data_IF_561789877771
#
_entry.id   IF_561789877771
#
_cell.length_a   1.000
_cell.length_b   1.000
_cell.length_c   1.000
_cell.angle_alpha   90.00
_cell.angle_beta   90.00
_cell.angle_gamma   90.00
#
_symmetry.space_group_name_H-M   'P 1'
#
loop_
_entity.id
_entity.type
_entity.pdbx_description
1 polymer ?
#
# COMPACT_ATOMS: atom_id res chain seq x y z
N UNK A 1 4.26 12.05 34.79
CA UNK A 1 3.07 11.22 34.87
C UNK A 1 2.44 12.35 34.51
N UNK A 2 2.23 14.03 34.75
CA UNK A 2 1.10 14.99 34.03
C UNK A 2 1.13 15.19 32.95
N UNK A 3 2.26 15.27 32.65
CA UNK A 3 2.06 15.26 30.72
C UNK A 3 1.54 13.85 29.75
N UNK A 4 1.39 13.37 30.47
CA UNK A 4 1.42 11.32 29.87
C UNK A 4 -0.82 11.81 30.07
N UNK A 5 -1.46 12.57 31.50
CA UNK A 5 -2.52 12.31 31.66
C UNK A 5 -3.45 13.72 30.86
N UNK A 6 -2.83 14.42 29.99
CA UNK A 6 -3.04 15.67 29.08
C UNK A 6 -3.12 14.86 28.12
N UNK A 7 -2.11 14.47 27.41
CA UNK A 7 -2.38 13.78 26.17
C UNK A 7 -3.53 12.98 26.31
N UNK A 8 -3.51 12.28 27.38
CA UNK A 8 -5.16 11.59 27.38
C UNK A 8 -6.12 12.02 27.12
N UNK A 9 -6.25 13.00 27.97
CA UNK A 9 -7.45 14.09 27.99
C UNK A 9 -8.07 14.65 27.14
N UNK A 10 -7.07 14.84 26.01
CA UNK A 10 -6.91 15.71 24.55
C UNK A 10 -7.49 14.53 23.78
N UNK A 11 -7.25 13.40 24.03
CA UNK A 11 -8.00 11.96 23.10
C UNK A 11 -9.28 11.55 23.64
N UNK A 12 -9.42 11.97 24.86
CA UNK A 12 -10.88 11.35 25.33
C UNK A 12 -12.06 12.96 25.39
N UNK A 13 -11.42 13.89 24.95
CA UNK A 13 -12.42 14.72 24.66
C UNK A 13 -12.69 14.79 22.80
N UNK A 14 -12.40 14.21 22.26
CA UNK A 14 -12.23 14.12 20.74
C UNK A 14 -13.50 13.31 20.59
N UNK A 15 -14.57 12.61 21.19
CA UNK A 15 -15.41 11.61 21.30
C UNK A 15 -16.62 12.01 21.26
N UNK A 16 -17.37 13.12 20.89
CA UNK A 16 -18.79 13.75 21.30
C UNK A 16 -19.10 14.34 20.27
N UNK A 17 -19.46 13.83 18.78
CA UNK A 17 -20.40 14.51 17.88
C UNK A 17 -20.50 12.78 17.00
N UNK A 18 -21.34 12.21 17.95
CA UNK A 18 -22.36 10.95 16.92
C UNK A 18 -23.19 11.47 16.04
N UNK A 19 -22.26 12.23 15.04
CA UNK A 19 -23.37 12.01 13.75
C UNK A 19 -23.33 11.06 12.98
N UNK A 20 -24.14 10.58 12.42
CA UNK A 20 -24.16 9.23 11.37
C UNK A 20 -22.56 9.50 10.86
N UNK A 21 -21.81 9.15 10.91
CA UNK A 21 -20.73 9.06 10.30
C UNK A 21 -20.60 7.95 8.92
N UNK A 22 -20.76 8.48 8.12
CA UNK A 22 -20.58 7.23 6.46
C UNK A 22 -19.69 6.88 6.76
N UNK A 23 -19.06 5.67 6.76
CA UNK A 23 -17.94 5.09 6.39
C UNK A 23 -18.19 4.27 5.07
N UNK A 24 -17.15 3.92 4.65
CA UNK A 24 -16.79 2.71 3.31
C UNK A 24 -16.04 1.96 3.11
N UNK A 25 -16.04 0.66 2.75
CA UNK A 25 -15.16 -0.26 2.63
C UNK A 25 -15.14 -0.67 1.33
N UNK A 26 -13.75 -0.63 0.21
CA UNK A 26 -13.23 -0.85 -0.60
C UNK A 26 -12.53 -2.29 -0.64
N UNK A 27 -12.74 -2.67 -1.97
CA UNK A 27 -11.97 -3.84 -3.01
C UNK A 27 -11.58 -3.40 -3.91
N UNK A 28 -10.01 -3.89 -3.93
CA UNK A 28 -9.26 -3.03 -5.05
C UNK A 28 -8.62 -4.32 -5.85
N UNK A 29 -8.53 -4.11 -7.01
CA UNK A 29 -7.42 -4.65 -8.08
C UNK A 29 -6.12 -3.75 -7.72
N UNK A 30 -5.11 -4.32 -7.93
CA UNK A 30 -3.91 -3.80 -7.90
C UNK A 30 -3.18 -4.26 -8.76
N UNK A 31 -2.69 -2.94 -9.97
CA UNK A 31 -1.33 -3.33 -10.58
C UNK A 31 -0.48 -2.55 -10.54
N UNK A 32 0.73 -3.05 -10.22
CA UNK A 32 1.92 -2.66 -9.49
C UNK A 32 3.26 -2.39 -10.48
N UNK A 33 3.70 -1.44 -10.35
CA UNK A 33 5.05 -0.89 -10.76
C UNK A 33 5.83 -0.89 -9.98
N UNK A 34 7.19 -1.82 -10.43
CA UNK A 34 8.39 -1.26 -9.25
C UNK A 34 9.01 -0.06 -9.93
N UNK A 35 9.63 0.06 -8.36
CA UNK A 35 10.52 1.81 -8.48
C UNK A 35 11.59 1.58 -7.41
N UNK A 36 12.33 2.19 -8.27
CA UNK A 36 13.93 2.23 -7.58
C UNK A 36 14.60 0.81 -7.00
N UNK A 37 14.94 0.16 -5.98
CA UNK A 37 15.32 -0.69 -6.40
C UNK A 37 14.17 -2.27 -6.35
N UNK A 38 13.25 -1.85 -6.00
CA UNK A 38 12.16 -3.26 -6.62
C UNK A 38 12.02 -2.99 -8.20
N UNK A 39 11.88 -1.78 -8.76
CA UNK A 39 12.05 -1.75 -10.40
C UNK A 39 13.17 -2.25 -11.24
N UNK A 40 14.16 -2.08 -10.38
CA UNK A 40 15.81 -2.85 -10.54
C UNK A 40 15.66 -4.37 -10.18
N UNK A 41 15.43 -5.01 -9.71
CA UNK A 41 14.86 -5.89 -9.12
C UNK A 41 14.25 -6.80 -10.24
N UNK A 42 13.10 -6.26 -10.41
CA UNK A 42 12.00 -6.78 -11.13
C UNK A 42 11.41 -5.82 -12.03
N UNK A 43 11.94 -5.84 -13.08
CA UNK A 43 11.11 -4.42 -14.50
C UNK A 43 9.92 -4.65 -14.60
N UNK A 44 9.03 -5.99 -14.73
CA UNK A 44 7.80 -6.68 -15.08
C UNK A 44 7.12 -5.41 -14.42
N UNK A 45 5.81 -5.41 -15.07
CA UNK A 45 4.45 -5.04 -14.28
C UNK A 45 4.08 -6.19 -13.48
N UNK A 46 3.50 -5.98 -12.16
CA UNK A 46 3.20 -6.82 -11.66
C UNK A 46 1.02 -6.89 -11.77
N UNK A 47 0.43 -8.04 -12.22
CA UNK A 47 -0.96 -8.12 -12.14
C UNK A 47 -1.91 -8.54 -11.15
N UNK A 48 -0.38 -9.07 -9.76
CA UNK A 48 -0.86 -10.52 -8.94
C UNK A 48 -1.42 -9.31 -7.68
N UNK A 49 -2.09 -8.01 -7.77
CA UNK A 49 -2.40 -7.35 -6.61
C UNK A 49 -3.54 -7.32 -5.94
N UNK A 50 -3.73 -6.79 -5.03
CA UNK A 50 -4.88 -6.56 -3.97
C UNK A 50 -4.97 -5.77 -3.20
N UNK A 51 -6.08 -4.41 -2.79
CA UNK A 51 -6.07 -3.84 -1.78
C UNK A 51 -6.75 -3.86 -1.27
N UNK A 52 -7.51 -4.23 0.02
CA UNK A 52 -8.66 -3.37 0.85
C UNK A 52 -8.63 -2.76 1.76
N UNK A 53 -9.83 -1.93 1.83
CA UNK A 53 -9.61 -0.40 2.72
C UNK A 53 -10.79 -0.15 3.18
N UNK A 54 -10.34 0.00 4.32
CA UNK A 54 -11.88 0.86 4.96
C UNK A 54 -11.71 2.30 5.57
N UNK A 55 -12.74 3.61 5.10
CA UNK A 55 -12.56 4.93 5.49
C UNK A 55 -13.52 4.94 6.11
N UNK A 56 -13.46 5.90 7.12
CA UNK A 56 -14.69 6.58 8.04
C UNK A 56 -14.62 7.94 7.52
N UNK A 57 -15.64 8.81 7.60
CA UNK A 57 -15.62 10.27 7.32
C UNK A 57 -16.08 10.82 8.70
N UNK A 58 -15.07 11.89 8.92
CA UNK A 58 -15.03 12.25 10.11
C UNK A 58 -15.46 13.82 10.20
N UNK A 59 -15.07 14.60 8.57
CA UNK A 59 -15.82 15.74 8.08
C UNK A 59 -16.15 15.03 6.78
N UNK A 60 -17.22 16.07 6.17
CA UNK A 60 -17.88 15.66 4.70
C UNK A 60 -16.90 16.08 3.54
N UNK A 61 -15.45 16.32 4.20
CA UNK A 61 -13.73 16.06 2.63
C UNK A 61 -13.19 15.45 3.76
N UNK A 62 -13.26 14.75 4.62
CA UNK A 62 -11.57 14.29 5.27
C UNK A 62 -12.22 12.97 6.30
N UNK A 63 -11.45 12.00 5.40
CA UNK A 63 -11.99 10.50 6.00
C UNK A 63 -10.68 9.92 6.75
N UNK A 64 -10.87 9.51 8.08
CA UNK A 64 -9.46 8.23 8.12
C UNK A 64 -10.06 7.28 7.83
N UNK A 65 -8.89 6.28 7.95
CA UNK A 65 -9.06 4.85 7.50
C UNK A 65 -7.72 3.72 7.93
N UNK A 66 -8.04 3.00 7.09
CA UNK A 66 -6.45 1.45 7.51
C UNK A 66 -6.63 0.92 5.97
N UNK A 67 -5.71 0.85 5.21
CA UNK A 67 -5.55 -0.14 4.14
C UNK A 67 -4.84 -0.96 4.59
N UNK A 68 -4.94 -2.37 4.24
CA UNK A 68 -4.38 -3.91 4.06
C UNK A 68 -4.06 -3.95 2.51
N UNK A 69 -2.77 -4.38 1.62
CA UNK A 69 -2.49 -5.11 0.33
C UNK A 69 -2.34 -6.36 0.64
N UNK A 70 -1.68 -6.61 -0.90
CA UNK A 70 -0.60 -8.01 -1.16
C UNK A 70 -0.08 -7.57 -2.47
N UNK A 71 0.92 -7.51 -2.87
CA UNK A 71 1.19 -7.25 -4.41
C UNK A 71 2.86 -8.10 -4.31
N UNK A 72 2.41 -9.09 -5.32
CA UNK A 72 3.93 -10.11 -6.05
C UNK A 72 3.88 -9.73 -7.13
N UNK A 73 5.01 -9.10 -6.74
CA UNK A 73 6.19 -9.16 -8.25
C UNK A 73 6.94 -10.51 -8.51
N UNK A 74 7.08 -10.48 -9.89
CA UNK A 74 7.55 -11.80 -10.16
C UNK A 74 8.51 -11.60 -11.51
N UNK A 75 9.92 -11.88 -11.86
CA UNK A 75 10.08 -11.98 -13.01
C UNK A 75 10.76 -13.40 -13.39
N UNK A 76 11.37 -13.89 -14.39
CA UNK A 76 12.48 -15.38 -14.68
C UNK A 76 13.37 -14.51 -15.97
N UNK A 77 14.67 -14.41 -15.18
CA UNK A 77 15.44 -14.47 -16.51
C UNK A 77 16.58 -15.75 -16.73
N UNK A 78 17.11 -15.70 -17.49
CA UNK A 78 17.65 -16.62 -17.57
C UNK A 78 18.89 -16.26 -18.11
N UNK A 79 20.11 -17.75 -18.14
CA UNK A 79 21.39 -17.15 -17.92
C UNK A 79 22.05 -16.45 -17.01
N UNK A 80 21.62 -15.37 -15.97
CA UNK A 80 22.47 -14.27 -14.73
C UNK A 80 22.96 -14.99 -14.17
N UNK A 81 24.03 -14.16 -13.56
CA UNK A 81 25.14 -14.81 -12.58
C UNK A 81 24.62 -13.66 -11.68
N UNK A 82 24.35 -14.19 -10.06
CA UNK A 82 24.13 -13.52 -9.18
C UNK A 82 25.75 -14.11 -8.33
N UNK A 83 25.87 -12.72 -7.76
CA UNK A 83 27.25 -13.14 -7.02
C UNK A 83 26.40 -12.21 -5.44
N UNK A 84 27.06 -13.08 -4.41
CA UNK A 84 26.53 -12.46 -3.19
C UNK A 84 28.21 -13.00 -2.25
N UNK A 85 28.73 -12.23 -2.10
CA UNK A 85 30.48 -12.40 -1.35
C UNK A 85 31.42 -12.82 -1.93
N UNK A 86 31.86 -14.06 -1.78
CA UNK A 86 32.91 -14.91 -2.60
C UNK A 86 31.55 -16.23 -3.61
N UNK A 87 30.54 -15.93 -3.45
CA UNK A 87 29.94 -17.24 -3.76
C UNK A 87 28.96 -16.67 -5.14
N UNK A 88 29.73 -17.19 -6.44
CA UNK A 88 28.89 -16.71 -7.85
C UNK A 88 28.04 -18.20 -8.55
N UNK A 89 26.91 -17.87 -8.58
CA UNK A 89 25.91 -19.27 -9.31
C UNK A 89 25.24 -18.55 -10.28
N UNK A 90 25.64 -19.13 -11.33
CA UNK A 90 24.85 -19.08 -12.95
C UNK A 90 23.71 -19.78 -13.42
N UNK A 91 22.88 -18.81 -13.98
CA UNK A 91 21.65 -20.23 -14.06
C UNK A 91 20.41 -19.57 -14.68
N UNK A 92 19.46 -20.43 -14.64
CA UNK A 92 17.87 -19.57 -14.52
C UNK A 92 17.61 -19.03 -13.21
N UNK A 93 17.13 -17.38 -13.03
CA UNK A 93 16.38 -17.22 -12.04
C UNK A 93 15.66 -16.65 -11.59
N UNK A 94 14.49 -17.12 -10.83
CA UNK A 94 13.26 -16.97 -10.35
C UNK A 94 13.35 -15.87 -9.82
N UNK A 95 12.72 -14.80 -9.53
CA UNK A 95 12.76 -13.45 -8.84
C UNK A 95 11.42 -13.22 -8.24
N UNK A 96 10.86 -12.97 -7.05
CA UNK A 96 9.82 -12.56 -6.26
C UNK A 96 9.64 -11.91 -5.23
N UNK A 97 9.25 -10.82 -5.34
CA UNK A 97 9.30 -10.04 -4.06
C UNK A 97 7.80 -10.03 -3.96
N UNK A 98 7.32 -9.69 -2.86
CA UNK A 98 6.33 -9.75 -1.89
C UNK A 98 6.36 -8.58 -1.25
N UNK A 99 4.87 -7.89 -1.34
CA UNK A 99 5.14 -6.45 -0.66
C UNK A 99 3.35 -6.55 0.39
N UNK A 100 3.32 -6.21 1.43
CA UNK A 100 2.48 -6.53 2.12
C UNK A 100 2.43 -4.91 3.23
N UNK A 101 2.01 -3.67 2.62
CA UNK A 101 1.37 -2.85 3.33
C UNK A 101 0.29 -2.68 3.88
N UNK A 102 0.39 -2.33 5.64
CA UNK A 102 -0.31 -1.85 6.52
C UNK A 102 -0.45 -0.43 7.22
N UNK A 103 -1.64 0.25 6.35
CA UNK A 103 -1.21 1.53 6.71
C UNK A 103 -2.81 2.51 7.18
N UNK A 104 -2.06 3.60 8.27
CA UNK A 104 -3.35 4.45 8.66
C UNK A 104 -3.29 5.13 7.45
N UNK A 105 -4.91 5.76 7.04
CA UNK A 105 -5.03 6.90 5.76
C UNK A 105 -5.84 7.68 6.24
N UNK A 106 -5.33 9.04 5.56
CA UNK A 106 -6.18 10.13 5.75
C UNK A 106 -6.42 10.57 4.05
N UNK A 107 -7.55 10.89 3.94
CA UNK A 107 -8.10 11.50 2.56
C UNK A 107 -8.84 12.23 2.53
N UNK A 108 -8.45 13.64 1.92
CA UNK A 108 -9.15 14.53 1.29
C UNK A 108 -10.03 14.71 0.28
N UNK A 109 -11.12 14.76 0.05
CA UNK A 109 -12.29 14.76 -1.01
C UNK A 109 -12.21 16.39 -1.59
N UNK A 110 -12.52 16.23 -2.88
CA UNK A 110 -12.83 17.57 -3.35
C UNK A 110 -14.22 17.82 -3.65
N UNK A 111 -15.09 16.74 -3.81
CA UNK A 111 -16.32 17.25 -4.32
C UNK A 111 -17.02 16.04 -3.79
N UNK A 112 -17.30 16.29 -1.93
CA UNK A 112 -18.03 15.24 -1.55
C UNK A 112 -19.79 15.87 -1.78
N UNK A 113 -20.44 14.46 -2.45
CA UNK A 113 -21.93 14.29 -2.62
C UNK A 113 -22.21 14.40 -4.05
N UNK A 114 -20.78 14.81 -4.70
CA UNK A 114 -20.85 14.82 -6.49
C UNK A 114 -20.28 13.05 -6.95
N UNK A 115 -21.67 13.10 -7.99
CA UNK A 115 -21.12 11.84 -8.71
C UNK A 115 -20.02 11.39 -8.93
N UNK A 116 -19.33 12.36 -9.64
CA UNK A 116 -17.44 12.29 -9.63
C UNK A 116 -17.22 13.08 -8.37
N UNK A 117 -15.82 12.26 -7.48
CA UNK A 117 -15.29 13.22 -6.35
C UNK A 117 -13.97 12.39 -6.45
N UNK A 118 -12.80 13.75 -7.02
CA UNK A 118 -11.47 13.05 -6.71
C UNK A 118 -11.20 13.50 -5.62
N UNK A 119 -10.43 12.60 -5.00
CA UNK A 119 -9.58 12.76 -3.59
C UNK A 119 -8.06 12.72 -3.89
N UNK A 120 -7.26 12.92 -2.83
CA UNK A 120 -5.76 13.07 -2.09
C UNK A 120 -5.46 12.54 -1.32
N UNK A 121 -4.90 11.64 -0.84
CA UNK A 121 -4.59 10.93 0.67
C UNK A 121 -3.08 10.68 0.73
N UNK A 122 -2.89 10.27 1.71
CA UNK A 122 -1.17 10.04 2.56
C UNK A 122 -2.18 8.71 3.05
N UNK A 123 -1.27 7.63 3.07
CA UNK A 123 -1.09 6.31 4.35
C UNK A 123 0.17 6.41 4.74
N UNK A 124 0.36 5.91 6.22
CA UNK A 124 1.40 6.16 7.13
C UNK A 124 1.29 4.54 7.93
N UNK A 125 2.04 3.44 7.87
CA UNK A 125 2.18 2.62 8.79
C UNK A 125 3.54 2.16 8.75
N UNK A 126 3.28 0.54 8.19
CA UNK A 126 4.52 -0.41 8.03
C UNK A 126 4.04 -1.12 6.83
N UNK A 127 5.21 -1.72 6.23
CA UNK A 127 4.98 -2.71 5.38
C UNK A 127 6.29 -4.02 5.35
N UNK A 128 5.64 -4.80 5.06
CA UNK A 128 6.66 -6.62 5.17
C UNK A 128 6.97 -6.86 3.83
N UNK A 129 8.06 -6.60 3.53
CA UNK A 129 8.79 -6.78 2.49
C UNK A 129 9.11 -8.23 2.28
N UNK A 130 9.30 -9.40 1.06
CA UNK A 130 9.92 -10.76 1.15
C UNK A 130 10.19 -10.68 -0.25
N UNK A 131 11.46 -10.96 -0.40
CA UNK A 131 12.36 -10.86 -2.06
C UNK A 131 12.99 -12.41 -1.93
N UNK A 132 12.75 -13.13 -2.97
CA UNK A 132 13.50 -14.65 -3.02
C UNK A 132 14.12 -14.50 -4.69
N UNK A 133 15.34 -14.97 -4.53
CA UNK A 133 15.97 -15.17 -5.83
C UNK A 133 16.27 -16.92 -5.94
N UNK A 134 15.23 -17.64 -6.48
CA UNK A 134 15.54 -19.15 -6.74
C UNK A 134 16.67 -19.05 -8.08
N UNK A 135 17.19 -20.03 -7.42
CA UNK A 135 18.70 -20.54 -8.45
C UNK A 135 18.62 -22.15 -7.97
N UNK A 136 18.22 -23.09 -8.82
CA UNK A 136 17.58 -24.45 -8.54
C UNK A 136 18.10 -24.93 -7.85
N UNK A 137 19.28 -25.07 -7.42
CA UNK A 137 18.98 -25.82 -5.58
C UNK A 137 19.21 -24.38 -4.64
N UNK A 138 19.52 -23.51 -4.66
CA UNK A 138 19.45 -22.02 -4.23
C UNK A 138 18.25 -21.25 -3.94
N UNK A 139 17.46 -21.08 -2.98
CA UNK A 139 16.92 -19.59 -2.81
C UNK A 139 17.60 -18.79 -1.67
N UNK A 140 17.69 -17.29 -2.19
CA UNK A 140 18.31 -16.20 -1.25
C UNK A 140 17.12 -16.01 -0.71
N UNK A 141 16.81 -15.54 0.38
CA UNK A 141 15.57 -15.18 0.88
C UNK A 141 16.38 -13.71 1.68
N UNK A 142 15.45 -12.82 1.68
CA UNK A 142 15.65 -11.09 2.21
C UNK A 142 14.52 -10.74 2.78
N UNK A 143 14.03 -10.88 4.28
CA UNK A 143 12.94 -9.84 4.33
C UNK A 143 12.74 -9.10 5.69
N UNK A 144 12.15 -7.93 5.21
CA UNK A 144 11.65 -6.86 6.78
C UNK A 144 10.66 -6.12 6.80
N UNK A 145 10.43 -6.01 7.76
CA UNK A 145 9.19 -4.94 8.40
C UNK A 145 9.98 -3.40 7.57
N UNK A 146 9.37 -2.56 7.03
CA UNK A 146 9.62 -1.23 6.86
C UNK A 146 8.31 -0.41 7.26
N UNK A 147 9.25 0.93 7.84
CA UNK A 147 8.28 1.95 8.16
C UNK A 147 7.67 2.78 7.03
N UNK A 148 6.47 3.01 6.66
CA UNK A 148 6.23 3.35 4.92
C UNK A 148 5.39 4.30 5.04
N UNK A 149 5.46 4.82 3.97
CA UNK A 149 4.60 6.45 3.40
C UNK A 149 4.06 6.02 2.27
N UNK A 150 2.26 6.02 2.30
CA UNK A 150 1.73 6.07 0.90
C UNK A 150 1.09 7.73 0.47
N UNK A 151 1.43 8.16 -0.26
CA UNK A 151 0.74 9.15 -1.21
C UNK A 151 -0.11 8.48 -2.26
N UNK A 152 -1.35 9.26 -2.64
CA UNK A 152 -2.63 8.41 -3.58
C UNK A 152 -3.04 9.78 -4.14
N UNK A 153 -3.64 9.07 -4.99
CA UNK A 153 -4.33 10.45 -5.94
C UNK A 153 -5.20 9.94 -6.57
N UNK A 154 -6.77 9.71 -6.64
CA UNK A 154 -7.99 9.00 -6.87
C UNK A 154 -9.16 9.72 -7.50
N UNK A 155 -10.11 8.77 -7.65
CA UNK A 155 -11.42 9.48 -7.77
C UNK A 155 -12.30 8.27 -7.05
N UNK A 156 -13.74 8.65 -6.48
CA UNK A 156 -14.99 7.70 -6.64
C UNK A 156 -16.22 7.99 -7.91
N UNK A 157 -16.67 7.15 -8.36
CA UNK A 157 -17.42 7.46 -9.31
C UNK A 157 -18.65 6.44 -8.61
N UNK A 158 -20.02 7.53 -8.58
CA UNK A 158 -20.79 7.05 -7.76
C UNK A 158 -21.85 6.27 -8.64
N UNK A 159 -22.01 5.14 -8.54
CA UNK A 159 -22.63 4.06 -9.21
C UNK A 159 -24.62 3.96 -9.07
N UNK A 160 -24.87 3.91 -8.17
CA UNK A 160 -25.92 4.01 -6.96
C UNK A 160 -25.61 4.64 -5.57
N UNK A 161 -26.60 4.86 -4.98
CA UNK A 161 -25.86 5.78 -3.56
C UNK A 161 -25.44 4.75 -2.31
N UNK A 162 -25.18 3.38 -2.69
CA UNK A 162 -24.13 2.41 -1.77
C UNK A 162 -23.14 2.48 -2.22
N UNK A 163 -23.05 2.18 -3.69
CA UNK A 163 -21.71 1.35 -4.53
C UNK A 163 -21.03 2.78 -5.50
N UNK A 164 -19.74 2.78 -5.32
CA UNK A 164 -19.28 3.45 -6.18
C UNK A 164 -17.70 3.00 -6.36
N UNK A 165 -17.55 3.03 -7.90
CA UNK A 165 -16.62 2.61 -8.72
C UNK A 165 -15.23 3.36 -7.71
N UNK A 166 -13.90 3.20 -7.90
CA UNK A 166 -13.10 3.28 -6.94
C UNK A 166 -11.58 3.29 -7.93
N UNK A 167 -11.17 4.95 -7.91
CA UNK A 167 -9.95 4.50 -9.14
C UNK A 167 -9.16 5.26 -8.28
N UNK A 168 -7.50 4.40 -7.92
CA UNK A 168 -6.73 5.72 -7.84
C UNK A 168 -5.09 4.88 -8.12
N UNK A 169 -4.04 5.98 -8.17
CA UNK A 169 -2.78 5.81 -8.27
C UNK A 169 -2.21 6.20 -6.56
N UNK A 170 -1.37 5.22 -6.29
CA UNK A 170 -1.14 4.75 -4.87
C UNK A 170 0.77 4.56 -5.00
N UNK A 171 1.55 5.40 -4.28
CA UNK A 171 2.95 4.94 -4.90
C UNK A 171 3.02 5.01 -3.17
N UNK A 172 3.87 3.58 -3.19
CA UNK A 172 4.31 2.90 -1.62
C UNK A 172 6.18 3.08 -1.32
N UNK A 173 6.33 3.43 -0.45
CA UNK A 173 7.50 3.62 0.17
C UNK A 173 7.83 3.33 1.18
N UNK A 174 8.58 1.93 1.15
CA UNK A 174 9.00 1.39 2.51
C UNK A 174 10.14 1.86 2.97
N UNK A 175 10.28 2.52 3.81
CA UNK A 175 12.33 2.99 4.23
C UNK A 175 12.99 1.67 4.17
N UNK A 176 14.46 1.67 4.17
CA UNK A 176 15.68 0.83 4.21
C UNK A 176 15.24 0.14 6.33
N UNK A 177 15.24 -1.27 6.03
CA UNK A 177 14.86 -1.78 7.08
C UNK A 177 15.65 -3.27 6.64
N UNK A 178 16.14 -3.91 8.03
CA UNK A 178 16.40 -5.42 8.19
C UNK A 178 17.58 -5.80 7.17
N UNK A 179 17.19 -6.40 6.15
CA UNK A 179 18.46 -7.57 5.01
C UNK A 179 17.87 -6.27 4.09
N UNK A 180 17.29 -5.16 4.02
CA UNK A 180 17.28 -3.91 2.89
C UNK A 180 17.68 -3.04 3.12
N UNK A 181 18.88 -2.56 2.66
CA UNK A 181 20.01 -1.43 2.70
C UNK A 181 19.28 -0.17 1.99
N UNK A 182 18.51 -0.60 0.99
CA UNK A 182 17.66 0.71 0.47
C UNK A 182 16.07 0.49 0.71
N UNK A 183 15.90 1.74 0.42
CA UNK A 183 13.92 1.68 0.38
C UNK A 183 13.08 0.72 -0.55
N UNK A 184 11.99 0.30 -0.16
CA UNK A 184 11.41 -0.54 -1.57
C UNK A 184 10.61 0.46 -1.88
N UNK A 185 10.04 0.78 -2.95
CA UNK A 185 8.98 1.59 -3.56
C UNK A 185 8.90 0.90 -5.00
N UNK A 186 7.55 1.14 -5.08
CA UNK A 186 6.52 1.13 -6.32
C UNK A 186 5.14 1.46 -6.51
N UNK A 187 4.62 1.54 -7.39
CA UNK A 187 3.77 2.01 -7.79
C UNK A 187 2.44 1.23 -7.75
N UNK A 188 1.03 1.94 -7.64
CA UNK A 188 -0.08 0.77 -7.97
C UNK A 188 -0.87 1.55 -8.61
N UNK A 189 -1.51 1.10 -10.18
CA UNK A 189 -2.75 1.63 -10.09
C UNK A 189 -4.24 0.65 -9.99
N UNK A 190 -4.86 1.08 -9.14
CA UNK A 190 -6.08 0.77 -8.53
C UNK A 190 -7.56 0.74 -8.98
N UNK A 191 -8.22 -0.89 -8.91
CA UNK A 191 -9.19 -0.51 -10.12
C UNK A 191 -10.12 -1.20 -8.80
N UNK A 192 -11.63 -0.81 -8.65
CA UNK A 192 -12.44 -1.19 -7.50
C UNK A 192 -13.43 -1.02 -7.59
N UNK A 193 -14.58 -1.41 -6.29
CA UNK A 193 -15.93 -0.85 -5.88
C UNK A 193 -15.51 -0.55 -4.10
N UNK A 194 -16.14 0.34 -4.11
CA UNK A 194 -16.38 0.92 -2.90
C UNK A 194 -17.95 1.02 -2.07
N UNK A 195 -17.89 0.42 -1.27
CA UNK A 195 -19.57 0.30 -0.70
C UNK A 195 -19.79 1.04 0.71
N UNK A 196 -20.43 2.02 0.41
CA UNK A 196 -20.69 3.32 1.45
C UNK A 196 -21.79 2.64 2.31
N UNK A 197 -21.85 2.43 3.77
CA UNK A 197 -22.90 2.14 4.92
C UNK A 197 -23.11 3.58 5.93
#
# INVERSE_FOLDING_TARGET
MKKIIIVLSIVCLGTSIVQAQESFTSFQYSVGFGSGDVGSFISNPSFRGFTFEWRKYIQPKVSLGMEAGWNVFYDARSNETYTRGNVSVSGKQYRYQNQFPLLATANYYFKPGEKFNPFVGIGVGTMYSRRNTDMSTYTLEQQAWHFAVKPEIGFLYQMNPETSAFVAIKYYNGYSAGDFSVAQSYFTLNLGLAFTR
#
